data_IF_402917531671
#
_entry.id   IF_402917531671
#
_cell.length_a   1.000
_cell.length_b   1.000
_cell.length_c   1.000
_cell.angle_alpha   90.00
_cell.angle_beta   90.00
_cell.angle_gamma   90.00
#
_symmetry.space_group_name_H-M   'P 1'
#
loop_
_entity.id
_entity.type
_entity.pdbx_description
1 polymer ?
#
# COMPACT_ATOMS: atom_id res chain seq x y z
N UNK A 1 9.09 0.89 14.18
CA UNK A 1 8.52 2.15 14.57
C UNK A 1 6.62 1.79 14.92
N UNK A 2 6.76 2.06 16.24
CA UNK A 2 4.84 1.82 16.71
C UNK A 2 3.77 2.74 16.05
N UNK A 3 3.05 2.23 14.97
CA UNK A 3 2.17 3.22 14.46
C UNK A 3 1.36 3.16 15.74
N UNK A 4 1.45 4.26 16.27
CA UNK A 4 0.11 5.10 16.86
C UNK A 4 -0.77 4.59 16.38
N UNK A 5 -2.40 4.29 16.07
CA UNK A 5 -3.26 4.43 15.45
C UNK A 5 -3.73 5.79 15.11
N UNK A 6 -3.96 6.60 16.28
CA UNK A 6 -4.65 8.16 17.02
C UNK A 6 -4.70 8.85 15.46
N UNK A 7 -3.32 9.00 14.42
CA UNK A 7 -3.21 10.00 13.37
C UNK A 7 -2.34 9.61 12.51
N UNK A 8 -3.12 9.50 11.33
CA UNK A 8 -2.40 8.70 10.26
C UNK A 8 -3.73 9.12 8.76
N UNK A 9 -3.54 8.97 7.83
CA UNK A 9 -4.64 9.55 6.65
C UNK A 9 -3.53 9.01 5.33
N UNK A 10 -4.63 8.51 4.57
CA UNK A 10 -4.25 7.48 3.40
C UNK A 10 -4.84 8.47 2.15
N UNK A 11 -3.68 7.99 1.63
CA UNK A 11 -3.60 9.67 0.65
C UNK A 11 -3.96 8.91 -1.26
N UNK A 12 -4.85 9.73 -1.85
CA UNK A 12 -4.87 9.03 -3.13
C UNK A 12 -5.34 7.50 -3.40
N UNK A 13 -5.83 6.76 -2.02
CA UNK A 13 -6.90 5.88 -1.75
C UNK A 13 -7.50 5.53 -2.58
N UNK A 14 -8.33 4.83 -2.37
CA UNK A 14 -10.13 4.83 -3.03
C UNK A 14 -11.02 5.65 -2.53
N UNK A 15 -10.90 6.25 -1.39
CA UNK A 15 -11.83 7.21 -1.09
C UNK A 15 -11.13 8.78 -1.43
N UNK A 16 -9.51 8.72 -1.95
CA UNK A 16 -9.80 10.06 -2.18
C UNK A 16 -9.25 9.55 -3.58
N UNK A 17 -10.05 9.38 -4.56
CA UNK A 17 -10.34 8.94 -5.68
C UNK A 17 -8.78 9.02 -6.77
N UNK A 18 -7.91 8.31 -6.33
CA UNK A 18 -6.63 8.54 -6.47
C UNK A 18 -6.05 8.20 -8.18
N UNK A 19 -7.48 7.24 -8.33
CA UNK A 19 -6.95 6.25 -9.95
C UNK A 19 -7.74 7.27 -11.07
N UNK A 20 -8.49 8.09 -10.51
CA UNK A 20 -9.45 9.38 -11.93
C UNK A 20 -8.77 10.22 -11.80
N UNK A 21 -7.67 10.84 -10.87
CA UNK A 21 -6.42 11.61 -10.92
C UNK A 21 -5.36 11.47 -12.21
N UNK A 22 -4.71 12.12 -13.16
CA UNK A 22 -3.34 12.02 -13.65
C UNK A 22 -2.47 12.13 -12.75
N UNK A 23 -1.22 11.35 -13.05
CA UNK A 23 -0.34 11.24 -12.29
C UNK A 23 0.51 12.77 -11.55
N UNK A 24 0.43 13.56 -12.15
CA UNK A 24 0.39 15.09 -11.89
C UNK A 24 -0.29 15.52 -11.14
N UNK A 25 -1.71 15.36 -10.92
CA UNK A 25 -2.55 15.74 -9.96
C UNK A 25 -2.37 14.97 -8.63
N UNK A 26 -1.92 14.10 -8.69
CA UNK A 26 -1.77 12.59 -7.73
C UNK A 26 -0.35 13.37 -6.86
N UNK A 27 0.86 13.69 -7.53
CA UNK A 27 1.70 14.05 -6.99
C UNK A 27 1.39 15.51 -6.31
N UNK A 28 0.42 16.53 -7.15
CA UNK A 28 0.09 17.98 -6.25
C UNK A 28 -0.42 17.39 -4.84
N UNK A 29 -1.67 16.56 -5.08
CA UNK A 29 -2.57 16.29 -4.02
C UNK A 29 -1.70 15.66 -2.27
N UNK A 30 -0.08 15.19 -2.87
CA UNK A 30 0.57 14.62 -1.74
C UNK A 30 1.57 15.47 -1.62
N UNK A 31 1.86 16.47 -2.46
CA UNK A 31 2.78 17.29 -1.64
C UNK A 31 1.87 18.68 -0.93
N UNK A 32 0.92 18.66 -1.08
CA UNK A 32 -0.06 19.47 -0.38
C UNK A 32 -0.56 18.99 1.12
N UNK A 33 -0.83 17.87 0.52
CA UNK A 33 -1.04 16.59 2.23
C UNK A 33 0.32 16.81 3.45
N UNK A 34 1.67 16.78 2.44
CA UNK A 34 2.81 16.42 3.31
C UNK A 34 2.97 18.01 4.11
N UNK A 35 2.70 19.23 3.54
CA UNK A 35 3.15 20.95 3.72
C UNK A 35 1.93 21.21 4.80
N UNK A 36 0.57 20.45 4.61
CA UNK A 36 -0.13 21.04 5.88
C UNK A 36 -0.58 19.69 6.97
N UNK A 37 0.16 18.43 6.73
CA UNK A 37 0.30 17.89 8.29
C UNK A 37 1.30 18.06 8.94
N UNK A 38 2.72 19.24 8.27
CA UNK A 38 3.66 19.23 9.04
C UNK A 38 4.15 18.45 10.30
N UNK A 39 4.39 17.14 9.76
CA UNK A 39 4.64 15.63 10.69
C UNK A 39 3.80 15.80 11.99
N UNK A 40 2.13 16.11 11.63
CA UNK A 40 1.61 15.86 12.98
C UNK A 40 0.63 14.64 12.78
N UNK A 41 0.59 13.70 11.39
CA UNK A 41 0.00 12.80 10.37
C UNK A 41 0.72 12.33 10.16
N UNK A 42 0.79 10.98 10.62
CA UNK A 42 1.32 10.08 9.18
C UNK A 42 0.78 10.16 8.06
N UNK A 43 1.58 10.43 7.26
CA UNK A 43 1.33 10.47 5.74
C UNK A 43 1.06 8.89 4.25
N UNK A 44 0.26 8.10 4.37
CA UNK A 44 0.32 7.05 3.67
C UNK A 44 0.07 6.63 2.45
N UNK A 45 0.93 7.51 1.30
CA UNK A 45 0.50 7.68 0.07
C UNK A 45 0.20 6.33 -0.65
N UNK A 46 -1.07 5.74 -1.40
CA UNK A 46 -1.40 5.36 -2.35
C UNK A 46 -0.82 5.43 -3.84
N UNK A 47 0.37 4.33 -3.56
CA UNK A 47 0.91 4.77 -5.67
C UNK A 47 0.72 3.94 -6.63
N UNK A 48 -0.26 3.00 -6.15
CA UNK A 48 -0.45 1.70 -7.47
C UNK A 48 -0.96 2.16 -8.76
N UNK A 49 -0.39 1.61 -9.77
CA UNK A 49 -1.41 1.88 -10.96
C UNK A 49 -1.66 0.88 -11.93
N UNK A 50 -1.90 0.94 -12.90
CA UNK A 50 -2.32 -0.05 -13.88
C UNK A 50 -0.80 -0.23 -14.26
N UNK A 51 0.30 0.75 -14.53
CA UNK A 51 1.47 0.24 -15.09
C UNK A 51 2.20 0.12 -14.10
N UNK A 52 3.28 -0.88 -13.79
CA UNK A 52 4.50 -0.65 -12.94
C UNK A 52 5.45 0.50 -12.42
N UNK A 53 5.40 1.59 -14.38
CA UNK A 53 6.79 2.34 -14.16
C UNK A 53 6.11 3.50 -13.69
N UNK A 54 4.64 3.58 -14.02
CA UNK A 54 4.08 4.94 -13.08
C UNK A 54 3.57 4.40 -11.64
N UNK A 55 3.89 3.18 -10.58
CA UNK A 55 3.62 3.38 -9.46
C UNK A 55 4.81 3.14 -9.02
N UNK A 56 6.19 3.20 -9.74
CA UNK A 56 7.71 3.21 -9.44
C UNK A 56 8.21 5.01 -9.57
N UNK A 57 7.70 5.69 -10.13
CA UNK A 57 7.90 6.92 -10.09
C UNK A 57 6.88 7.86 -9.55
N UNK A 58 6.06 7.26 -8.43
CA UNK A 58 4.63 7.92 -7.80
C UNK A 58 5.66 7.64 -6.42
N UNK A 59 6.03 6.07 -6.21
CA UNK A 59 6.43 6.06 -5.08
C UNK A 59 7.88 6.65 -4.60
N UNK A 60 8.70 6.87 -5.96
CA UNK A 60 10.04 7.73 -5.86
C UNK A 60 9.55 9.20 -5.34
N UNK A 61 8.43 9.31 -5.52
CA UNK A 61 7.46 11.04 -5.62
C UNK A 61 7.32 11.25 -3.99
N UNK A 62 7.13 9.98 -3.66
CA UNK A 62 6.80 10.19 -2.05
C UNK A 62 7.70 9.83 -1.38
N UNK A 63 8.82 9.30 -1.80
CA UNK A 63 9.91 9.50 -0.84
C UNK A 63 10.19 10.29 -0.64
N UNK A 64 10.50 11.47 -1.99
CA UNK A 64 11.45 12.54 -2.19
C UNK A 64 10.81 14.17 -1.37
N UNK A 65 9.23 13.73 -1.52
CA UNK A 65 8.60 14.75 -0.54
C UNK A 65 8.09 14.51 0.97
N UNK A 66 9.07 13.64 1.16
CA UNK A 66 9.06 13.09 2.92
C UNK A 66 7.90 12.95 3.32
N UNK A 67 6.78 11.85 2.41
CA UNK A 67 5.65 10.48 2.96
C UNK A 67 6.53 9.42 3.91
N UNK A 68 5.62 9.27 4.76
CA UNK A 68 5.70 7.89 6.17
C UNK A 68 5.90 6.65 5.82
N UNK A 69 4.92 6.32 4.43
CA UNK A 69 4.97 4.95 3.91
C UNK A 69 4.37 5.30 2.81
N UNK A 70 4.18 3.90 1.46
CA UNK A 70 3.71 4.25 0.40
C UNK A 70 2.92 2.99 0.61
N UNK A 71 1.87 2.39 -0.41
CA UNK A 71 1.14 1.39 -0.30
C UNK A 71 0.30 1.18 -1.58
N UNK A 72 0.27 0.10 -2.04
CA UNK A 72 -0.35 -0.46 -3.22
C UNK A 72 -1.35 -1.50 -3.61
N UNK A 73 -2.64 -1.13 -4.18
CA UNK A 73 -3.05 -2.12 -4.71
C UNK A 73 -2.46 -3.41 -5.65
N UNK A 74 -3.35 -4.06 -5.85
CA UNK A 74 -2.74 -4.87 -7.03
C UNK A 74 -2.69 -4.69 -8.48
N UNK A 75 -2.07 -4.60 -9.51
CA UNK A 75 -2.56 -4.54 -11.06
C UNK A 75 -3.89 -4.97 -10.97
N UNK A 76 -4.52 -3.81 -11.45
CA UNK A 76 -6.31 -4.16 -12.20
C UNK A 76 -6.59 -4.53 -13.18
N UNK A 77 -5.75 -4.12 -14.26
CA UNK A 77 -5.62 -4.92 -15.14
C UNK A 77 -5.33 -5.89 -15.95
N UNK A 78 -4.15 -6.50 -15.36
CA UNK A 78 -3.66 -7.71 -15.54
C UNK A 78 -3.35 -8.15 -14.24
N UNK A 79 -4.61 -8.68 -13.41
CA UNK A 79 -4.19 -9.11 -11.63
C UNK A 79 -3.35 -10.06 -12.09
N UNK A 80 -2.37 -10.42 -10.80
CA UNK A 80 -1.50 -11.37 -10.75
C UNK A 80 -2.26 -12.39 -9.82
N UNK A 81 -2.14 -13.53 -10.79
CA UNK A 81 -2.33 -14.85 -10.71
C UNK A 81 -2.23 -16.23 -9.70
N UNK A 82 -1.38 -15.58 -8.80
CA UNK A 82 -0.76 -16.56 -7.41
C UNK A 82 0.59 -15.02 -6.55
N UNK A 83 0.36 -16.33 -5.95
CA UNK A 83 1.39 -15.51 -4.61
C UNK A 83 2.95 -14.69 -4.89
N UNK A 84 3.34 -15.53 -5.79
CA UNK A 84 4.52 -15.09 -6.96
C UNK A 84 4.76 -14.23 -7.08
N UNK A 85 3.79 -13.60 -8.27
CA UNK A 85 3.56 -12.96 -9.02
C UNK A 85 3.06 -11.34 -8.33
N UNK A 86 2.45 -11.54 -7.31
CA UNK A 86 1.77 -10.59 -6.36
C UNK A 86 2.92 -10.17 -5.58
N UNK A 87 3.87 -10.95 -5.30
CA UNK A 87 5.20 -10.32 -4.31
C UNK A 87 6.04 -9.91 -5.21
N UNK A 88 6.31 -10.16 -6.28
CA UNK A 88 7.16 -9.31 -7.63
C UNK A 88 6.52 -8.24 -8.18
N UNK A 89 5.01 -8.37 -8.40
CA UNK A 89 4.73 -6.74 -8.49
C UNK A 89 4.77 -5.80 -7.11
N UNK A 90 4.40 -6.66 -6.07
CA UNK A 90 4.75 -5.36 -4.62
C UNK A 90 6.10 -4.95 -4.53
N UNK A 91 7.56 -5.90 -4.48
CA UNK A 91 8.44 -5.79 -4.98
C UNK A 91 8.91 -4.61 -5.87
N UNK A 92 8.51 -4.88 -7.25
CA UNK A 92 9.16 -3.46 -7.88
C UNK A 92 8.41 -2.49 -7.76
N UNK A 93 7.66 -2.13 -6.89
CA UNK A 93 6.89 -0.90 -6.27
C UNK A 93 7.86 -0.39 -5.40
N UNK A 94 8.26 -1.66 -4.46
CA UNK A 94 8.46 -1.15 -2.99
C UNK A 94 9.61 -0.58 -3.21
N UNK A 95 10.62 -1.25 -4.48
CA UNK A 95 12.34 -0.80 -4.76
C UNK A 95 12.36 0.53 -4.98
N UNK A 96 11.61 1.45 -5.45
CA UNK A 96 11.55 2.65 -5.91
C UNK A 96 11.54 3.85 -4.68
N UNK A 97 10.85 2.99 -3.70
CA UNK A 97 10.73 3.91 -1.93
C UNK A 97 11.86 3.10 -1.28
N UNK A 98 12.71 2.84 -1.24
CA UNK A 98 13.37 1.84 0.16
C UNK A 98 13.60 2.29 1.39
N UNK A 99 13.61 3.31 1.41
CA UNK A 99 13.75 4.22 2.66
C UNK A 99 12.10 3.72 3.37
N UNK A 100 11.02 3.95 3.08
CA UNK A 100 9.45 3.94 2.85
C UNK A 100 9.42 2.58 2.96
N UNK A 101 8.00 2.49 4.54
CA UNK A 101 7.54 1.49 5.06
C UNK A 101 6.55 0.83 3.16
N UNK A 102 6.68 -0.13 3.06
CA UNK A 102 5.68 -0.31 2.15
C UNK A 102 4.83 -1.26 2.67
N UNK A 103 3.18 -0.75 2.41
CA UNK A 103 2.31 -1.50 2.98
C UNK A 103 1.57 -2.21 1.44
N UNK A 104 1.15 -3.74 1.71
CA UNK A 104 0.18 -3.94 0.45
C UNK A 104 -1.32 -3.28 0.73
N UNK A 105 -1.86 -3.17 -0.26
CA UNK A 105 -3.43 -3.11 0.16
C UNK A 105 -4.56 -3.86 -0.07
N UNK A 106 -4.97 -4.45 0.53
CA UNK A 106 -5.94 -5.86 -0.02
C UNK A 106 -7.64 -5.70 0.28
N UNK A 107 -7.75 -5.44 -0.97
CA UNK A 107 -9.17 -4.93 -1.34
C UNK A 107 -9.77 -5.76 -2.08
N UNK A 108 -10.42 -7.01 -1.86
CA UNK A 108 -10.40 -7.72 -2.89
C UNK A 108 -11.79 -7.67 -3.87
N UNK A 109 -12.81 -6.92 -2.74
CA UNK A 109 -13.81 -6.79 -3.13
C UNK A 109 -14.11 -5.72 -4.44
N UNK A 110 -12.87 -5.25 -4.67
CA UNK A 110 -12.91 -3.71 -5.37
C UNK A 110 -11.91 -4.46 -6.38
N UNK A 111 -10.92 -5.21 -6.44
CA UNK A 111 -9.98 -5.48 -6.82
C UNK A 111 -10.37 -7.53 -7.66
N UNK A 112 -10.73 -7.90 -7.41
CA UNK A 112 -11.07 -9.58 -7.43
C UNK A 112 -9.74 -10.06 -7.61
N UNK A 113 -8.56 -9.80 -6.67
CA UNK A 113 -7.31 -10.38 -6.89
C UNK A 113 -7.70 -11.10 -5.24
N UNK A 114 -8.26 -12.30 -5.26
CA UNK A 114 -8.28 -13.18 -3.76
C UNK A 114 -7.27 -14.48 -3.85
N UNK A 115 -6.39 -13.85 -2.97
CA UNK A 115 -4.93 -15.14 -2.85
C UNK A 115 -4.93 -15.14 -1.20
N UNK A 116 -4.42 -15.94 -0.38
CA UNK A 116 -3.72 -16.49 0.31
C UNK A 116 -2.96 -15.56 1.23
N UNK A 117 -3.48 -14.24 2.06
CA UNK A 117 -2.89 -13.18 2.87
C UNK A 117 -1.49 -13.77 3.59
N UNK A 118 -1.89 -14.83 4.45
CA UNK A 118 -1.09 -15.47 5.26
C UNK A 118 0.17 -15.65 4.42
N UNK A 119 0.03 -16.50 3.63
CA UNK A 119 1.38 -17.11 2.41
C UNK A 119 2.01 -15.42 1.82
N UNK A 120 1.05 -14.97 1.66
CA UNK A 120 1.81 -13.72 0.43
C UNK A 120 2.64 -13.12 1.90
N UNK A 121 1.93 -13.05 2.81
CA UNK A 121 3.12 -11.85 4.19
C UNK A 121 4.32 -12.62 4.29
N UNK A 122 4.37 -13.89 4.35
CA UNK A 122 5.38 -14.94 4.50
C UNK A 122 6.21 -14.50 3.51
N UNK A 123 5.55 -14.47 2.19
CA UNK A 123 6.92 -14.17 0.94
C UNK A 123 7.28 -12.69 1.26
N UNK A 124 6.48 -11.92 1.25
CA UNK A 124 6.60 -10.46 1.13
C UNK A 124 7.81 -10.06 2.27
N UNK A 125 7.64 -10.48 3.47
CA UNK A 125 8.80 -10.89 4.26
C UNK A 125 9.99 -10.83 3.89
N UNK A 126 10.37 -11.60 2.87
CA UNK A 126 10.97 -12.44 2.42
C UNK A 126 11.97 -11.55 1.28
N UNK A 127 11.30 -11.15 0.63
CA UNK A 127 11.15 -10.73 -1.04
C UNK A 127 11.38 -9.22 -1.12
N UNK A 128 10.61 -8.52 -0.11
CA UNK A 128 10.47 -6.60 -0.23
C UNK A 128 11.24 -6.50 1.09
N UNK A 129 12.08 -5.87 1.43
CA UNK A 129 13.24 -5.80 2.22
C UNK A 129 12.55 -4.46 3.05
N UNK A 130 12.13 -3.49 2.93
CA UNK A 130 10.99 -2.63 3.34
C UNK A 130 9.53 -2.98 3.35
N UNK A 131 9.35 -4.01 3.75
CA UNK A 131 7.74 -4.45 3.88
C UNK A 131 7.39 -4.02 5.08
N UNK A 132 6.37 -3.56 5.25
CA UNK A 132 5.79 -2.85 6.31
C UNK A 132 4.50 -3.25 6.92
N UNK A 133 3.48 -4.13 6.20
CA UNK A 133 2.39 -4.82 6.48
C UNK A 133 1.09 -4.66 5.35
N UNK A 134 0.59 -5.16 5.73
CA UNK A 134 -0.96 -5.16 5.17
C UNK A 134 -2.18 -4.06 5.80
N UNK A 135 -2.94 -3.28 4.71
CA UNK A 135 -4.10 -2.66 4.90
C UNK A 135 -4.97 -3.20 4.62
N UNK A 136 -5.86 -4.36 5.02
CA UNK A 136 -7.18 -5.12 4.97
C UNK A 136 -8.30 -4.58 5.15
N UNK A 137 -8.83 -4.68 4.07
CA UNK A 137 -10.24 -4.20 3.88
C UNK A 137 -10.92 -5.38 3.51
N UNK A 138 -10.97 -6.55 3.95
CA UNK A 138 -11.88 -7.95 3.23
C UNK A 138 -12.73 -8.06 5.02
N UNK A 139 -13.90 -8.85 4.82
CA UNK A 139 -14.51 -9.41 6.24
C UNK A 139 -13.90 -10.74 6.16
N UNK A 140 -13.37 -11.19 5.34
CA UNK A 140 -12.40 -12.57 6.01
C UNK A 140 -11.59 -12.56 6.78
N UNK A 141 -12.06 -12.65 8.30
CA UNK A 141 -11.09 -12.37 9.65
C UNK A 141 -10.60 -13.50 9.75
N UNK A 142 -10.92 -14.69 8.55
CA UNK A 142 -9.89 -16.49 9.18
C UNK A 142 -8.17 -15.66 8.29
N UNK A 143 -8.66 -15.41 7.48
CA UNK A 143 -7.48 -14.81 6.36
C UNK A 143 -6.54 -13.52 7.27
N UNK A 144 -7.04 -12.59 7.95
CA UNK A 144 -6.86 -11.33 8.12
C UNK A 144 -6.29 -12.43 9.65
N UNK A 145 -6.72 -12.89 10.31
CA UNK A 145 -6.31 -13.65 11.84
C UNK A 145 -4.74 -14.55 11.12
N UNK A 146 -4.87 -15.30 9.86
CA UNK A 146 -3.59 -15.95 9.70
C UNK A 146 -2.39 -14.89 8.88
N UNK A 147 -2.72 -13.46 9.04
CA UNK A 147 -1.72 -12.48 8.16
C UNK A 147 -1.55 -12.04 10.11
N UNK A 148 -2.08 -11.91 10.59
CA UNK A 148 -1.67 -11.57 11.84
C UNK A 148 -0.71 -12.68 12.79
N UNK A 149 -1.07 -13.29 12.33
CA UNK A 149 0.14 -14.60 13.24
C UNK A 149 1.06 -14.79 11.98
N UNK A 150 1.26 -14.41 11.21
CA UNK A 150 3.01 -14.26 10.07
C UNK A 150 3.33 -13.27 10.52
N UNK A 151 2.89 -12.52 11.71
CA UNK A 151 3.83 -11.13 12.41
C UNK A 151 3.77 -9.84 11.63
N UNK A 152 3.27 -9.80 10.40
CA UNK A 152 3.05 -8.41 10.14
C UNK A 152 2.05 -7.63 10.37
N UNK A 153 2.53 -6.25 10.42
CA UNK A 153 1.50 -5.21 10.93
C UNK A 153 -0.05 -5.20 10.21
N UNK A 154 -1.07 -5.14 10.87
CA UNK A 154 -2.26 -5.25 9.80
C UNK A 154 -2.94 -3.72 10.31
N UNK A 155 -3.37 -2.92 9.35
CA UNK A 155 -4.30 -2.13 9.09
C UNK A 155 -5.44 -2.58 8.57
N UNK A 156 -6.50 -3.04 9.57
CA UNK A 156 -7.77 -2.58 9.57
C UNK A 156 -8.99 -1.46 8.72
N UNK A 157 -9.20 -1.90 7.39
CA UNK A 157 -9.95 -1.33 6.78
C UNK A 157 -11.32 -1.23 6.48
N UNK A 158 -12.19 -1.72 7.65
CA UNK A 158 -13.29 -1.98 7.65
C UNK A 158 -13.79 -1.59 8.51
N UNK A 159 -14.47 0.17 8.55
CA UNK A 159 -14.71 0.82 10.06
C UNK A 159 -16.18 0.25 10.61
N UNK A 160 -17.30 -1.22 10.01
CA UNK A 160 -18.01 -1.14 10.86
C UNK A 160 -17.67 -2.41 11.63
#
# INVERSE_FOLDING_TARGET
>A
MNITISKCTAVNGTTGEGKSLTKEERKEVVEHWIKVSKKRLIVIVHVGCINVKESQELARHAQDVGADAVASLPSLFFKPSNIDALVHHCAEIAKSAPTLPFIYYHLPIMTGVELNMEDFSYRAQKEIPNFGGIKFSSKDLPDMIGVVFSGVNVLFGCDE
#
